data_IF_037835173200
#
_entry.id   IF_037835173200
#
_cell.length_a   1.000
_cell.length_b   1.000
_cell.length_c   1.000
_cell.angle_alpha   90.00
_cell.angle_beta   90.00
_cell.angle_gamma   90.00
#
_symmetry.space_group_name_H-M   'P 1'
#
loop_
_entity.id
_entity.type
_entity.pdbx_description
1 polymer ?
#
# COMPACT_ATOMS: atom_id res chain seq x y z
N UNK A 1 3.08 26.27 -10.92
CA UNK A 1 1.55 25.31 -10.93
C UNK A 1 0.16 25.79 -9.91
N UNK A 2 -0.68 25.36 -10.30
CA UNK A 2 -1.58 25.92 -9.28
C UNK A 2 -1.74 25.02 -8.13
N UNK A 3 -2.94 24.87 -7.45
CA UNK A 3 -3.28 24.12 -6.00
C UNK A 3 -3.16 22.52 -6.36
N UNK A 4 -2.54 21.96 -5.75
CA UNK A 4 -3.25 19.89 -6.16
C UNK A 4 -4.50 20.18 -6.39
N UNK A 5 -5.33 20.27 -5.25
CA UNK A 5 -6.68 20.42 -5.14
C UNK A 5 -7.44 20.63 -5.90
N UNK A 6 -7.41 21.81 -6.89
CA UNK A 6 -7.49 22.48 -8.35
C UNK A 6 -7.94 20.97 -9.48
N UNK A 7 -6.05 20.31 -9.43
CA UNK A 7 -5.96 19.59 -10.83
C UNK A 7 -6.81 18.40 -10.36
N UNK A 8 -6.92 17.76 -9.12
CA UNK A 8 -7.94 16.88 -8.62
C UNK A 8 -9.36 16.63 -8.79
N UNK A 9 -9.98 18.21 -9.10
CA UNK A 9 -11.02 18.15 -8.80
C UNK A 9 -11.64 19.00 -8.00
N UNK A 10 -11.26 19.33 -6.99
CA UNK A 10 -12.25 20.08 -5.75
C UNK A 10 -11.79 19.30 -4.62
N UNK A 11 -11.90 20.21 -3.34
CA UNK A 11 -11.27 19.53 -2.00
C UNK A 11 -11.15 17.77 -1.67
N UNK A 12 -9.98 17.14 -2.59
CA UNK A 12 -9.74 15.52 -2.63
C UNK A 12 -9.24 15.34 -1.66
N UNK A 13 -8.83 15.85 -0.51
CA UNK A 13 -7.94 14.98 0.68
C UNK A 13 -8.79 14.80 2.02
N UNK A 14 -8.65 13.31 1.94
CA UNK A 14 -9.91 12.68 2.95
C UNK A 14 -9.11 13.54 4.36
N UNK A 15 -9.91 13.48 5.17
CA UNK A 15 -9.49 13.48 6.92
C UNK A 15 -8.56 12.16 7.34
N UNK A 16 -8.15 12.31 8.28
CA UNK A 16 -7.36 11.00 9.37
C UNK A 16 -8.34 10.27 8.85
N UNK A 17 -9.91 10.09 9.83
CA UNK A 17 -10.84 9.30 10.04
C UNK A 17 -10.79 8.35 8.33
N UNK A 18 -11.32 9.31 7.43
CA UNK A 18 -11.40 8.79 6.03
C UNK A 18 -10.36 7.75 5.45
N UNK A 19 -9.20 8.41 5.69
CA UNK A 19 -8.01 7.61 5.54
C UNK A 19 -7.58 6.28 6.34
N UNK A 20 -7.36 6.86 7.54
CA UNK A 20 -7.41 5.07 8.44
C UNK A 20 -8.60 4.27 8.30
N UNK A 21 -9.85 4.95 7.71
CA UNK A 21 -11.08 3.84 7.68
C UNK A 21 -11.05 3.08 6.18
N UNK A 22 -10.41 4.09 5.21
CA UNK A 22 -10.40 3.63 3.64
C UNK A 22 -9.75 1.75 3.87
N UNK A 23 -10.97 0.55 3.77
CA UNK A 23 -10.69 -0.51 3.39
C UNK A 23 -11.61 -1.71 2.43
N UNK A 24 -11.41 -2.69 2.37
CA UNK A 24 -12.19 -3.49 1.52
C UNK A 24 -12.50 -4.71 2.21
N UNK A 25 -13.13 -5.59 1.76
CA UNK A 25 -14.13 -6.73 2.17
C UNK A 25 -13.35 -7.58 1.14
N UNK A 26 -13.04 -8.79 2.08
CA UNK A 26 -12.07 -9.96 1.34
C UNK A 26 -12.82 -11.19 2.38
N UNK A 27 -12.44 -12.24 1.75
CA UNK A 27 -12.56 -13.75 2.15
C UNK A 27 -11.44 -14.13 3.01
N UNK A 28 -10.56 -14.28 4.26
CA UNK A 28 -9.80 -15.17 4.96
C UNK A 28 -9.42 -16.34 4.39
N UNK A 29 -10.44 -16.87 3.90
CA UNK A 29 -9.83 -18.81 3.48
C UNK A 29 -9.73 -18.55 1.77
N UNK A 30 -9.47 -17.53 1.61
CA UNK A 30 -8.49 -17.49 0.38
C UNK A 30 -6.78 -17.35 0.29
N UNK A 31 -6.61 -16.72 1.52
CA UNK A 31 -5.41 -16.82 2.25
C UNK A 31 -4.66 -17.82 2.76
N UNK A 32 -5.76 -18.68 3.82
CA UNK A 32 -5.35 -19.42 4.61
C UNK A 32 -4.53 -20.65 3.54
N UNK A 33 -5.90 -20.93 2.46
CA UNK A 33 -5.51 -21.94 1.44
C UNK A 33 -4.02 -22.37 1.03
N UNK A 34 -3.41 -20.95 0.93
CA UNK A 34 -2.21 -20.34 0.42
C UNK A 34 -1.09 -20.08 0.49
N UNK A 35 -1.11 -19.54 1.85
CA UNK A 35 0.04 -18.96 3.07
C UNK A 35 -0.09 -19.79 4.02
N UNK A 36 1.68 -20.79 3.50
CA UNK A 36 1.92 -21.68 4.61
C UNK A 36 2.10 -21.57 5.70
N UNK A 37 2.24 -20.37 6.48
CA UNK A 37 1.95 -19.91 7.73
C UNK A 37 0.79 -20.08 8.00
N UNK A 38 0.05 -20.61 9.28
CA UNK A 38 -1.08 -20.20 9.73
C UNK A 38 -0.92 -19.12 10.99
N UNK A 39 0.16 -19.07 11.78
CA UNK A 39 0.53 -17.60 12.59
C UNK A 39 -0.11 -16.16 11.04
N UNK A 40 0.59 -16.92 10.11
CA UNK A 40 0.31 -15.46 9.21
C UNK A 40 -0.90 -14.95 8.61
N UNK A 41 -1.94 -15.83 8.86
CA UNK A 41 -3.31 -16.07 8.46
C UNK A 41 -4.54 -15.80 9.28
N UNK A 42 -4.04 -16.36 10.78
CA UNK A 42 -4.89 -16.28 11.86
C UNK A 42 -5.77 -14.90 11.80
N UNK A 43 -4.85 -13.72 12.36
CA UNK A 43 -5.69 -12.31 12.77
C UNK A 43 -6.17 -12.05 11.50
N UNK A 44 -6.45 -12.29 9.87
CA UNK A 44 -7.24 -11.72 9.38
C UNK A 44 -8.40 -12.51 9.24
N UNK A 45 -8.68 -13.46 10.33
CA UNK A 45 -10.14 -14.94 10.66
C UNK A 45 -10.56 -13.62 11.81
N UNK A 46 -10.14 -12.51 12.69
CA UNK A 46 -10.22 -11.89 13.38
C UNK A 46 -10.64 -10.25 13.26
N UNK A 47 -10.84 -10.23 12.05
CA UNK A 47 -11.28 -8.97 11.64
C UNK A 47 -12.48 -8.70 11.84
N UNK A 48 -13.34 -7.18 11.50
CA UNK A 48 -14.34 -7.47 12.24
C UNK A 48 -15.17 -7.87 10.82
N UNK A 49 -16.44 -8.41 10.61
CA UNK A 49 -17.66 -9.07 9.69
C UNK A 49 -17.84 -7.70 8.49
N UNK A 50 -17.63 -8.02 7.26
CA UNK A 50 -17.97 -7.28 6.49
C UNK A 50 -19.48 -7.34 6.32
N UNK A 51 -20.33 -6.02 6.13
CA UNK A 51 -21.73 -5.42 5.78
C UNK A 51 -22.57 -6.86 4.93
N UNK A 52 -22.04 -7.35 4.05
CA UNK A 52 -22.29 -8.15 3.18
C UNK A 52 -22.38 -9.33 3.99
N UNK A 53 -21.88 -9.73 4.71
CA UNK A 53 -21.71 -11.39 5.78
C UNK A 53 -21.36 -12.28 4.55
N UNK A 54 -21.37 -13.69 4.63
CA UNK A 54 -20.68 -14.49 4.30
C UNK A 54 -19.55 -15.10 4.11
N UNK A 55 -19.18 -14.54 5.47
CA UNK A 55 -17.59 -14.85 5.92
C UNK A 55 -16.93 -13.91 5.49
N UNK A 56 -17.37 -12.86 4.48
CA UNK A 56 -16.59 -11.78 4.51
C UNK A 56 -15.98 -10.88 5.62
N UNK A 57 -14.91 -10.87 5.69
CA UNK A 57 -14.64 -9.74 6.94
C UNK A 57 -13.96 -8.38 6.10
N UNK A 58 -14.24 -7.33 6.85
CA UNK A 58 -13.45 -5.97 6.34
C UNK A 58 -12.09 -5.52 6.78
N UNK A 59 -11.04 -5.61 6.15
CA UNK A 59 -9.62 -4.78 6.28
C UNK A 59 -9.85 -3.22 6.08
N UNK A 60 -9.28 -2.61 7.11
CA UNK A 60 -8.67 -0.89 6.80
C UNK A 60 -7.68 -0.68 6.84
N UNK A 61 -7.10 0.22 6.32
CA UNK A 61 -5.73 0.89 6.77
C UNK A 61 -5.27 1.22 7.91
N UNK A 62 -6.35 1.50 8.82
CA UNK A 62 -6.00 1.42 10.16
C UNK A 62 -5.63 0.26 10.79
N UNK A 63 -6.37 -0.57 10.63
CA UNK A 63 -6.16 -1.92 10.74
C UNK A 63 -4.79 -2.46 10.27
N UNK A 64 -4.18 -2.19 9.02
CA UNK A 64 -2.95 -2.61 8.65
C UNK A 64 -1.40 -1.61 9.64
N UNK A 65 -2.24 -0.48 10.02
CA UNK A 65 -0.81 0.05 10.72
C UNK A 65 -1.10 -0.14 12.38
N UNK A 66 -1.57 -0.38 12.62
CA UNK A 66 -2.02 -1.06 14.13
C UNK A 66 -1.30 -2.73 14.35
N UNK A 67 -1.32 -3.21 13.06
CA UNK A 67 -1.19 -4.77 12.95
C UNK A 67 0.44 -4.98 13.31
N UNK A 68 1.30 -3.78 13.82
CA UNK A 68 2.65 -3.93 13.66
C UNK A 68 2.65 -4.37 15.93
N UNK A 69 3.18 -5.12 16.02
CA UNK A 69 3.58 -4.76 17.32
C UNK A 69 5.17 -5.32 17.75
N UNK A 70 5.97 -4.20 16.82
CA UNK A 70 7.19 -4.20 16.40
C UNK A 70 8.08 -5.67 16.42
N UNK A 71 7.37 -6.72 16.69
CA UNK A 71 7.85 -7.90 16.55
C UNK A 71 8.45 -8.87 14.86
N UNK A 72 9.64 -9.41 15.11
CA UNK A 72 9.56 -10.21 13.59
C UNK A 72 8.89 -10.86 12.85
N UNK A 73 8.23 -11.68 13.67
CA UNK A 73 7.06 -12.68 13.60
C UNK A 73 6.04 -11.57 12.83
N UNK A 74 5.54 -10.37 12.85
CA UNK A 74 4.62 -9.94 12.89
C UNK A 74 4.90 -9.38 11.23
N UNK A 75 6.08 -9.35 10.77
CA UNK A 75 6.41 -8.85 9.43
C UNK A 75 5.54 -9.97 8.33
N UNK A 76 5.47 -11.26 8.60
CA UNK A 76 4.72 -11.80 7.73
C UNK A 76 3.47 -12.07 7.70
N UNK A 77 2.44 -11.57 8.88
CA UNK A 77 1.30 -11.19 8.93
C UNK A 77 1.34 -9.90 7.96
N UNK A 78 1.79 -8.71 8.63
CA UNK A 78 1.30 -7.98 7.72
C UNK A 78 1.62 -7.89 6.64
N UNK A 79 1.98 -8.50 5.92
CA UNK A 79 2.58 -8.78 4.67
C UNK A 79 1.24 -9.54 3.98
N UNK A 80 0.78 -10.49 4.70
CA UNK A 80 -0.56 -10.89 4.30
C UNK A 80 -1.75 -10.20 4.38
N UNK A 81 -1.77 -9.12 5.33
CA UNK A 81 -2.56 -7.80 5.43
C UNK A 81 -2.63 -6.67 4.49
N UNK A 82 -0.86 -6.58 3.54
CA UNK A 82 -1.07 -5.53 2.56
C UNK A 82 -1.89 -6.37 1.22
N UNK A 83 -1.25 -7.35 1.18
CA UNK A 83 -1.91 -8.32 0.23
C UNK A 83 -3.53 -8.35 0.00
N UNK A 84 -3.88 -9.12 1.20
CA UNK A 84 -5.56 -9.15 1.48
C UNK A 84 -6.39 -7.45 1.19
N UNK A 85 -5.82 -6.49 1.92
CA UNK A 85 -5.87 -5.10 1.94
C UNK A 85 -6.13 -4.55 0.48
N UNK A 86 -4.82 -4.93 -0.01
CA UNK A 86 -4.79 -4.56 -1.63
C UNK A 86 -5.31 -5.75 -2.73
N UNK A 87 -5.69 -6.29 -2.27
CA UNK A 87 -6.76 -7.11 -3.40
C UNK A 87 -8.45 -7.53 -3.21
N UNK A 88 -8.92 -7.34 -1.69
CA UNK A 88 -9.81 -6.93 -0.99
C UNK A 88 -11.00 -8.15 -1.98
N UNK A 89 -11.85 -7.42 -2.72
CA UNK A 89 -12.77 -8.46 -3.05
C UNK A 89 -13.02 -9.32 -4.79
N UNK A 90 -11.19 -9.24 -4.94
CA UNK A 90 -11.04 -9.61 -6.37
C UNK A 90 -10.53 -11.03 -5.74
N UNK A 91 -10.95 -12.03 -5.54
CA UNK A 91 -10.71 -13.58 -4.86
C UNK A 91 -9.84 -14.10 -6.01
N UNK A 92 -10.59 -14.00 -7.58
CA UNK A 92 -9.63 -14.36 -8.80
C UNK A 92 -7.81 -14.25 -8.92
N UNK A 93 -7.99 -12.98 -8.56
CA UNK A 93 -6.28 -12.20 -8.19
C UNK A 93 -5.46 -13.14 -7.48
N UNK A 94 -6.68 -13.87 -6.28
CA UNK A 94 -5.76 -14.16 -4.96
C UNK A 94 -4.50 -15.55 -5.59
N UNK A 95 -4.45 -16.22 -6.10
CA UNK A 95 -3.89 -17.62 -6.76
C UNK A 95 -3.21 -17.02 -7.47
N UNK A 96 -3.05 -15.77 -8.14
CA UNK A 96 -1.34 -15.01 -8.89
C UNK A 96 -1.02 -13.79 -8.14
N UNK A 97 -1.73 -13.38 -6.73
CA UNK A 97 -0.87 -12.73 -5.85
C UNK A 97 -0.42 -13.42 -4.70
N UNK A 98 -0.77 -14.76 -4.12
CA UNK A 98 -0.02 -15.41 -3.27
C UNK A 98 1.14 -16.06 -3.75
N UNK A 99 1.40 -15.98 -5.13
CA UNK A 99 2.71 -16.80 -5.61
C UNK A 99 4.17 -16.24 -5.17
N UNK A 100 4.31 -15.02 -3.99
CA UNK A 100 4.79 -14.60 -3.13
C UNK A 100 5.41 -15.86 -2.12
N UNK A 101 3.87 -16.16 -1.89
CA UNK A 101 4.11 -17.09 -0.26
C UNK A 101 4.10 -18.43 -0.50
N UNK A 102 4.11 -19.31 -2.23
CA UNK A 102 3.83 -20.39 -2.61
C UNK A 102 5.43 -20.64 -3.36
N UNK A 103 5.93 -19.76 -3.74
CA UNK A 103 7.00 -19.59 -4.37
C UNK A 103 8.74 -19.53 -3.38
N UNK A 104 8.16 -19.37 -1.94
CA UNK A 104 9.43 -18.43 -1.22
C UNK A 104 9.27 -19.09 0.32
N UNK A 105 10.04 -19.40 0.92
CA UNK A 105 9.86 -20.23 2.28
C UNK A 105 9.21 -18.59 2.70
N UNK A 106 8.87 -19.47 4.36
CA UNK A 106 8.22 -18.16 5.26
C UNK A 106 9.55 -17.71 5.62
N UNK A 107 10.79 -18.24 5.78
CA UNK A 107 12.36 -17.42 6.75
C UNK A 107 12.96 -16.92 5.53
N UNK A 108 12.54 -17.18 4.21
CA UNK A 108 13.39 -16.11 3.11
C UNK A 108 12.48 -14.94 3.01
N UNK A 109 11.55 -15.20 3.00
CA UNK A 109 10.23 -13.79 2.84
C UNK A 109 10.77 -12.79 4.30
N UNK A 110 10.78 -13.55 5.35
CA UNK A 110 11.17 -12.80 6.82
C UNK A 110 12.27 -12.14 7.12
N UNK A 111 13.58 -12.83 6.53
CA UNK A 111 14.75 -12.41 5.97
C UNK A 111 15.27 -11.62 5.73
N UNK A 112 14.56 -11.55 4.56
CA UNK A 112 14.73 -10.24 3.10
C UNK A 112 13.51 -8.94 3.80
N UNK A 113 12.70 -8.98 4.11
CA UNK A 113 11.89 -7.97 4.94
C UNK A 113 12.47 -7.18 6.01
N UNK A 114 12.65 -8.54 7.33
CA UNK A 114 13.85 -7.83 8.41
C UNK A 114 14.88 -6.63 7.71
N UNK A 115 15.52 -7.16 7.28
CA UNK A 115 16.68 -6.69 6.30
C UNK A 115 16.26 -4.82 6.07
N UNK A 116 14.79 -5.27 4.61
CA UNK A 116 15.04 -3.83 4.36
C UNK A 116 14.54 -2.99 5.05
N UNK A 117 13.43 -3.63 6.44
CA UNK A 117 12.82 -2.60 7.27
C UNK A 117 13.85 -2.37 8.30
N UNK A 118 15.18 -3.28 8.50
CA UNK A 118 16.49 -1.80 9.53
C UNK A 118 16.98 -1.15 8.47
N UNK A 119 16.84 -1.07 7.11
CA UNK A 119 17.48 -0.16 6.30
C UNK A 119 16.38 0.73 6.24
N UNK A 120 14.77 0.97 6.21
CA UNK A 120 14.03 1.63 6.04
C UNK A 120 14.31 2.36 7.65
N UNK A 121 14.33 2.00 8.62
CA UNK A 121 14.89 2.55 10.21
C UNK A 121 15.97 3.85 9.80
N UNK A 122 16.79 2.92 9.28
CA UNK A 122 18.36 3.53 9.77
C UNK A 122 18.93 4.45 8.66
N UNK A 123 18.28 4.40 7.47
CA UNK A 123 18.25 5.13 6.03
C UNK A 123 17.29 5.92 5.24
N UNK A 124 16.40 5.49 5.89
CA UNK A 124 14.45 5.98 5.23
C UNK A 124 14.38 4.85 3.86
N UNK A 125 12.74 5.36 3.41
CA UNK A 125 11.93 4.49 2.64
C UNK A 125 12.36 4.13 0.90
N UNK A 126 13.44 5.34 1.05
CA UNK A 126 14.30 4.78 -0.61
C UNK A 126 15.10 4.11 -0.90
N UNK A 127 15.93 3.72 -0.17
CA UNK A 127 16.79 2.53 0.42
C UNK A 127 16.12 1.70 0.73
N UNK A 128 15.25 1.56 1.32
CA UNK A 128 14.47 0.04 1.42
C UNK A 128 13.61 -0.21 0.62
N UNK A 129 13.27 0.44 -0.43
CA UNK A 129 12.52 0.53 -1.32
C UNK A 129 13.56 0.10 -2.42
N UNK A 130 14.64 0.07 -2.72
CA UNK A 130 15.43 -0.02 -3.36
C UNK A 130 16.05 -1.41 -3.00
N UNK A 131 16.33 -1.57 -1.83
CA UNK A 131 16.80 -3.09 -1.50
C UNK A 131 15.55 -3.95 -2.31
N UNK A 132 14.68 -3.90 -2.01
CA UNK A 132 13.51 -4.66 -2.56
C UNK A 132 13.12 -5.24 -4.05
N UNK A 133 13.70 -3.98 -4.15
CA UNK A 133 13.67 -4.01 -6.63
C UNK A 133 14.26 -4.97 -7.08
N UNK A 134 13.80 -5.28 -7.98
CA UNK A 134 13.88 -6.69 -9.19
C UNK A 134 15.98 -6.74 -9.20
N UNK A 135 16.34 -7.61 -8.97
CA UNK A 135 17.96 -7.86 -8.84
C UNK A 135 18.45 -7.13 -7.90
N UNK A 136 18.13 -6.41 -6.93
CA UNK A 136 18.56 -6.35 -5.73
C UNK A 136 18.46 -7.48 -4.91
N UNK A 137 19.49 -7.47 -3.66
CA UNK A 137 19.63 -8.62 -2.11
C UNK A 137 18.49 -8.71 -2.16
N UNK A 138 17.43 -8.05 -1.35
CA UNK A 138 16.11 -8.04 -0.66
C UNK A 138 14.95 -8.44 -1.39
N UNK A 139 14.79 -8.71 -3.06
CA UNK A 139 14.42 -9.38 -4.02
C UNK A 139 13.60 -10.20 -3.52
N UNK A 140 12.51 -10.09 -3.16
CA UNK A 140 11.39 -11.63 -3.44
C UNK A 140 10.50 -11.94 -4.62
N UNK A 141 10.47 -13.40 -5.27
CA UNK A 141 9.62 -13.63 -5.92
C UNK A 141 8.42 -13.08 -6.43
N UNK A 142 7.80 -12.75 -6.87
CA UNK A 142 6.64 -12.01 -7.17
C UNK A 142 6.25 -11.56 -6.36
N UNK A 143 7.19 -10.72 -5.43
CA UNK A 143 6.48 -9.87 -4.40
C UNK A 143 6.71 -7.82 -5.11
N UNK A 144 5.67 -7.38 -5.78
CA UNK A 144 5.44 -6.03 -6.92
C UNK A 144 5.57 -5.01 -5.66
N UNK A 145 6.35 -4.33 -6.28
CA UNK A 145 6.00 -2.65 -5.83
C UNK A 145 5.00 -2.25 -5.59
N UNK A 146 4.04 -2.38 -5.87
CA UNK A 146 2.62 -2.17 -5.56
C UNK A 146 2.42 -2.90 -3.95
N UNK A 147 3.14 -3.69 -3.76
CA UNK A 147 2.80 -4.47 -2.21
C UNK A 147 3.73 -4.00 -1.54
N UNK A 148 5.30 -4.17 -2.01
CA UNK A 148 5.93 -3.88 -0.53
C UNK A 148 6.07 -2.68 -0.51
N UNK A 149 5.37 -1.55 -1.27
CA UNK A 149 5.13 -0.21 -1.10
C UNK A 149 4.42 0.07 0.11
N UNK A 150 3.36 -0.50 0.36
CA UNK A 150 1.96 -0.95 1.32
C UNK A 150 2.80 -1.53 3.11
N UNK A 151 3.89 -2.56 2.67
CA UNK A 151 4.80 -2.80 3.73
C UNK A 151 5.46 -1.64 4.41
N UNK A 152 6.13 -1.39 3.48
CA UNK A 152 7.04 -0.11 4.05
C UNK A 152 6.23 1.22 5.04
N UNK A 153 4.97 1.94 4.08
CA UNK A 153 4.03 2.66 4.42
C UNK A 153 3.50 2.07 5.78
N UNK A 154 2.94 0.95 5.91
CA UNK A 154 2.79 0.00 7.42
C UNK A 154 3.65 -0.08 8.07
N UNK A 155 5.11 -0.36 8.47
CA UNK A 155 6.43 -0.72 9.22
C UNK A 155 6.73 1.19 9.22
N UNK A 156 6.60 2.04 8.30
CA UNK A 156 7.24 3.73 8.47
C UNK A 156 5.95 4.21 9.31
N UNK A 157 4.77 4.00 9.59
CA UNK A 157 4.18 4.30 9.85
C UNK A 157 4.59 4.43 11.70
N UNK A 158 4.03 6.30 12.59
CA UNK A 158 4.52 6.60 13.66
C UNK A 158 3.11 6.01 14.48
N UNK A 159 3.69 6.61 15.84
CA UNK A 159 2.31 6.12 16.71
C UNK A 159 1.67 6.95 16.50
N UNK A 160 0.25 6.32 16.77
CA UNK A 160 -1.24 6.73 16.69
C UNK A 160 -1.87 6.61 15.33
N UNK A 161 -1.08 5.60 14.57
CA UNK A 161 -1.36 5.68 13.15
C UNK A 161 -1.20 6.77 11.78
N UNK A 162 -0.15 7.25 12.35
CA UNK A 162 0.63 8.80 11.66
C UNK A 162 1.27 8.16 10.78
N UNK A 163 0.85 8.57 9.51
CA UNK A 163 2.08 8.24 8.36
C UNK A 163 3.33 8.58 8.43
N UNK A 164 4.19 7.69 8.83
CA UNK A 164 5.77 7.72 8.31
C UNK A 164 5.74 8.83 6.42
N UNK A 165 7.10 8.38 6.27
CA UNK A 165 7.60 9.10 5.55
C UNK A 165 7.76 8.14 4.02
N UNK A 166 7.26 7.07 4.41
CA UNK A 166 6.98 6.04 3.28
C UNK A 166 5.54 6.18 2.93
N UNK A 167 5.04 6.01 1.47
CA UNK A 167 3.95 6.13 1.09
C UNK A 167 3.56 5.36 0.24
N UNK A 168 2.13 4.73 -0.30
CA UNK A 168 2.34 3.34 -1.23
C UNK A 168 2.66 4.48 -2.54
N UNK A 169 2.80 3.13 -3.77
CA UNK A 169 2.73 3.71 -5.27
C UNK A 169 2.35 2.25 -5.81
N UNK A 170 1.08 2.32 -6.23
CA UNK A 170 0.28 1.40 -7.10
C UNK A 170 0.02 1.91 -8.45
N UNK A 171 -0.13 0.78 -8.96
CA UNK A 171 -0.75 1.22 -10.57
C UNK A 171 -1.96 2.68 -10.88
N UNK A 172 -2.85 2.93 -9.60
CA UNK A 172 -3.79 3.79 -9.39
C UNK A 172 -3.41 5.24 -9.47
N UNK A 173 -2.48 5.22 -7.87
CA UNK A 173 -1.43 6.04 -8.23
C UNK A 173 -0.23 6.87 -8.91
N UNK A 174 0.37 5.97 -9.91
CA UNK A 174 1.08 5.97 -11.49
C UNK A 174 0.08 6.61 -12.12
N UNK A 175 -1.16 5.60 -12.87
CA UNK A 175 -2.11 6.30 -13.50
C UNK A 175 -2.25 8.16 -13.26
N UNK A 176 -2.91 8.29 -11.92
CA UNK A 176 -2.86 9.70 -11.52
C UNK A 176 -1.74 10.88 -11.62
N UNK A 177 -0.58 10.13 -11.37
CA UNK A 177 0.72 10.85 -11.83
C UNK A 177 0.97 11.13 -12.85
N UNK A 178 0.79 9.84 -14.13
CA UNK A 178 0.52 10.36 -15.51
C UNK A 178 -0.11 11.34 -15.70
N UNK A 179 -1.36 11.07 -15.67
CA UNK A 179 -2.49 12.16 -15.54
C UNK A 179 -2.76 13.51 -15.63
N UNK A 180 -2.37 13.55 -14.57
CA UNK A 180 -2.59 15.08 -13.99
C UNK A 180 -1.38 15.61 -13.62
N UNK A 181 -0.30 15.49 -13.57
CA UNK A 181 1.02 16.13 -13.62
C UNK A 181 1.99 15.23 -14.62
N UNK A 182 1.80 14.89 -15.52
CA UNK A 182 2.20 14.26 -16.73
C UNK A 182 3.78 13.53 -16.60
N UNK A 183 3.53 12.87 -15.71
CA UNK A 183 4.91 12.22 -14.96
C UNK A 183 4.95 10.77 -16.54
N UNK A 184 6.20 10.91 -16.80
CA UNK A 184 6.35 9.84 -17.24
C UNK A 184 6.85 8.07 -16.48
N UNK A 185 6.01 7.88 -16.23
CA UNK A 185 5.59 6.76 -14.97
C UNK A 185 5.20 4.96 -16.05
N UNK A 186 5.85 4.06 -16.17
CA UNK A 186 4.70 3.07 -16.37
C UNK A 186 3.69 2.84 -15.29
N UNK A 187 2.21 2.04 -15.40
CA UNK A 187 1.09 2.22 -14.94
C UNK A 187 1.33 0.91 -13.61
N UNK A 188 1.67 -0.37 -14.03
CA UNK A 188 2.37 -1.10 -13.64
C UNK A 188 3.40 -1.39 -12.92
N UNK A 189 4.43 -0.99 -13.36
CA UNK A 189 5.93 -0.45 -12.76
C UNK A 189 6.51 -1.91 -13.45
N UNK A 190 7.83 -2.42 -12.89
CA UNK A 190 8.95 -1.47 -11.77
C UNK A 190 8.67 -0.11 -12.03
N UNK A 191 9.06 0.60 -10.70
CA UNK A 191 9.13 1.71 -10.34
C UNK A 191 10.98 1.87 -9.87
N UNK A 192 11.52 2.48 -10.84
CA UNK A 192 13.25 2.59 -10.01
C UNK A 192 12.93 3.40 -8.86
N UNK A 193 14.34 3.85 -8.17
CA UNK A 193 14.41 3.98 -6.79
C UNK A 193 13.90 5.65 -7.10
N UNK A 194 14.66 6.30 -8.41
CA UNK A 194 14.54 7.81 -8.41
C UNK A 194 12.82 8.22 -8.62
N UNK A 195 11.95 8.00 -9.45
CA UNK A 195 10.78 7.58 -9.41
C UNK A 195 9.85 7.14 -7.93
N UNK A 196 10.43 6.62 -7.62
CA UNK A 196 9.68 6.30 -6.04
C UNK A 196 10.12 7.63 -5.27
N UNK A 197 11.31 7.97 -5.17
CA UNK A 197 11.89 9.32 -4.43
C UNK A 197 11.09 10.58 -4.72
N UNK A 198 10.90 10.75 -6.22
CA UNK A 198 10.44 11.70 -6.59
C UNK A 198 8.57 11.83 -6.10
N UNK A 199 8.26 10.35 -6.40
CA UNK A 199 6.81 10.27 -5.35
C UNK A 199 6.73 10.62 -4.40
N UNK A 200 7.34 10.13 -3.23
CA UNK A 200 7.54 10.89 -1.75
C UNK A 200 7.55 12.23 -1.65
N UNK A 201 8.57 12.58 -2.36
CA UNK A 201 8.90 14.24 -2.63
C UNK A 201 8.01 14.86 -3.11
N UNK A 202 7.12 14.50 -3.91
CA UNK A 202 5.69 15.23 -4.70
C UNK A 202 4.60 15.33 -3.12
N UNK A 203 4.22 13.60 -2.35
CA UNK A 203 3.35 14.08 -2.11
C UNK A 203 3.64 14.75 -0.57
N UNK A 204 4.78 14.86 -0.23
CA UNK A 204 5.25 15.54 1.19
C UNK A 204 5.23 16.99 0.93
N UNK A 205 5.65 17.29 -0.09
CA UNK A 205 5.57 18.80 -0.54
C UNK A 205 4.26 19.50 -0.70
N UNK A 206 3.62 18.49 -0.75
CA UNK A 206 1.80 18.88 -1.21
C UNK A 206 1.28 18.58 -0.04
N UNK A 207 1.36 17.74 0.76
CA UNK A 207 0.83 17.90 1.90
C UNK A 207 1.18 19.58 2.45
N UNK A 208 2.29 19.05 2.67
CA UNK A 208 2.74 20.68 3.70
C UNK A 208 2.08 21.71 2.91
N UNK A 209 2.62 22.18 1.50
CA UNK A 209 2.21 23.46 0.60
C UNK A 209 0.44 23.47 1.34
N UNK A 210 -0.15 22.40 1.24
CA UNK A 210 -2.09 22.28 0.82
C UNK A 210 -2.30 22.75 2.49
N UNK A 211 -1.39 22.35 3.39
CA UNK A 211 -2.08 22.30 4.74
C UNK A 211 -2.05 24.18 5.72
N UNK A 212 -3.17 24.00 5.77
CA UNK A 212 -3.16 25.28 6.70
C UNK A 212 -3.25 24.63 8.63
N UNK A 213 -3.44 25.96 9.06
CA UNK A 213 -3.72 25.68 10.64
C UNK A 213 -4.89 25.33 11.23
N UNK A 214 -6.10 25.29 10.67
CA UNK A 214 -7.10 24.36 10.85
C UNK A 214 -7.95 23.50 10.56
N UNK A 215 -6.92 23.27 9.22
CA UNK A 215 -6.87 22.37 8.21
C UNK A 215 -5.75 21.45 7.73
N UNK A 216 -5.15 20.96 8.38
CA UNK A 216 -3.58 20.05 8.42
C UNK A 216 -4.29 19.02 7.25
N UNK A 217 -3.05 18.84 6.17
CA UNK A 217 -3.20 17.53 4.97
C UNK A 217 -2.37 16.88 5.55
N UNK A 218 -2.58 15.44 5.58
CA UNK A 218 -1.32 14.40 5.55
C UNK A 218 -1.37 13.75 4.52
N UNK A 219 0.54 13.38 4.61
CA UNK A 219 1.01 12.91 3.07
C UNK A 219 0.16 11.91 3.09
N UNK A 220 -0.89 10.82 3.43
CA UNK A 220 -1.01 9.75 3.30
C UNK A 220 -2.59 10.22 2.65
N UNK A 221 -2.86 11.04 2.78
CA UNK A 221 -4.29 11.75 2.32
C UNK A 221 -4.20 12.25 1.04
N UNK A 222 -2.54 12.59 0.51
CA UNK A 222 -2.53 12.86 -0.88
C UNK A 222 -2.37 11.70 -1.54
N UNK A 223 -1.69 10.89 -1.14
CA UNK A 223 -1.79 9.38 -1.82
C UNK A 223 -2.81 8.85 -1.94
N UNK A 224 -3.92 9.00 -0.77
CA UNK A 224 -5.40 8.29 -1.23
C UNK A 224 -5.92 9.12 -2.11
N UNK A 225 -5.82 10.59 -2.49
CA UNK A 225 -6.42 11.43 -3.22
C UNK A 225 -6.03 10.88 -4.89
N UNK A 226 -4.38 11.00 -4.82
CA UNK A 226 -4.05 10.42 -6.36
C UNK A 226 -4.55 8.78 -6.40
N UNK A 227 -4.65 8.19 -5.55
CA UNK A 227 -5.17 6.65 -5.67
C UNK A 227 -6.92 6.84 -6.32
N UNK A 228 -7.83 7.47 -5.74
CA UNK A 228 -8.69 7.43 -6.18
C UNK A 228 -9.21 8.58 -7.57
N UNK A 229 -8.08 9.44 -7.93
CA UNK A 229 -8.31 10.09 -9.12
C UNK A 229 -7.70 8.92 -10.31
N UNK A 230 -7.27 8.31 -9.74
CA UNK A 230 -6.30 7.10 -11.02
C UNK A 230 -7.55 6.13 -11.23
N UNK A 231 -8.03 5.75 -9.90
CA UNK A 231 -9.17 4.70 -10.22
C UNK A 231 -9.98 4.87 -10.70
N UNK A 232 -10.67 6.57 -10.65
CA UNK A 232 -11.47 6.99 -11.61
C UNK A 232 -11.28 6.61 -13.19
N UNK A 233 -9.97 7.29 -13.29
CA UNK A 233 -9.31 6.90 -14.94
C UNK A 233 -9.27 5.92 -15.07
N UNK A 234 -9.01 4.88 -14.43
CA UNK A 234 -9.00 3.31 -15.11
C UNK A 234 -10.32 2.83 -15.11
N UNK A 235 -11.68 3.28 -14.62
CA UNK A 235 -12.92 2.78 -14.65
C UNK A 235 -13.19 3.69 -16.04
N UNK A 236 -13.35 4.71 -15.75
CA UNK A 236 -13.43 5.19 -17.52
C UNK A 236 -13.03 4.56 -18.70
N UNK A 237 -11.34 4.82 -18.53
CA UNK A 237 -11.01 3.86 -19.79
C UNK A 237 -11.69 2.70 -20.36
N UNK A 238 -11.81 1.53 -18.64
CA UNK A 238 -12.45 0.41 -19.15
C UNK A 238 -13.74 0.52 -19.78
N UNK A 239 -14.74 1.41 -19.45
CA UNK A 239 -15.80 1.50 -19.65
C UNK A 239 -15.91 2.07 -21.37
N UNK A 240 -15.03 3.09 -22.11
CA UNK A 240 -15.07 3.11 -23.14
C UNK A 240 -14.25 2.43 -24.24
N UNK A 241 -13.49 1.07 -23.55
CA UNK A 241 -13.14 0.01 -24.32
C UNK A 241 -13.19 -1.07 -24.24
N UNK A 242 -14.50 -1.02 -23.59
CA UNK A 242 -15.68 -2.65 -23.83
C UNK A 242 -16.98 -2.45 -24.55
#
# INVERSE_FOLDING_TARGET
MGKLRDRLGGDPFWTRDEVLGHGFDFRPVWWKRRVPSETWTSPLSDLPAAKWGRQYRHITRGDLLTATNNRPDDIGRLLVGCYAWGTGDLGFLVGRRAQVFVKSSPDAITSKLAKALAVLRATGPVYAYELLARGNECHTPHLGPSFYTKLLYAVDARPEAEAGTALILDQFVAIALKEVEGWDLPEQGPWDRDQYQRWLDFAHNHARNESTEDAPVRPDAVEAAMFRKGRAIYRKRRAAGG
#
